data_IF_656119311113
#
_entry.id   IF_656119311113
#
_cell.length_a   1.000
_cell.length_b   1.000
_cell.length_c   1.000
_cell.angle_alpha   90.00
_cell.angle_beta   90.00
_cell.angle_gamma   90.00
#
_symmetry.space_group_name_H-M   'P 1'
#
loop_
_entity.id
_entity.type
_entity.pdbx_description
1 polymer ?
#
# COMPACT_ATOMS: atom_id res chain seq x y z
N UNK A 1 -40.63 -27.35 -5.12
CA UNK A 1 -39.33 -26.77 -4.06
C UNK A 1 -38.21 -26.32 -4.58
N UNK A 2 -38.21 -25.36 -5.23
CA UNK A 2 -37.17 -24.49 -6.33
C UNK A 2 -35.60 -24.43 -5.16
N UNK A 3 -34.61 -25.06 -5.73
CA UNK A 3 -33.08 -24.50 -5.40
C UNK A 3 -33.14 -23.75 -5.66
N UNK A 4 -32.42 -22.79 -4.56
CA UNK A 4 -31.97 -21.87 -4.33
C UNK A 4 -30.68 -21.84 -5.04
N UNK A 5 -30.70 -20.63 -5.91
CA UNK A 5 -29.95 -20.43 -6.95
C UNK A 5 -28.51 -20.20 -6.33
N UNK A 6 -27.56 -20.87 -7.31
CA UNK A 6 -26.25 -20.13 -7.30
C UNK A 6 -25.68 -19.51 -6.25
N UNK A 7 -25.31 -20.27 -5.36
CA UNK A 7 -23.81 -20.27 -4.66
C UNK A 7 -22.57 -19.25 -5.43
N UNK A 8 -22.12 -18.59 -5.65
CA UNK A 8 -20.78 -18.06 -6.81
C UNK A 8 -20.04 -18.84 -6.00
N UNK A 9 -19.47 -20.14 -6.90
CA UNK A 9 -18.40 -20.80 -6.46
C UNK A 9 -17.31 -20.33 -7.03
N UNK A 10 -17.37 -18.90 -7.47
CA UNK A 10 -15.44 -18.61 -7.40
C UNK A 10 -15.05 -17.83 -6.50
N UNK A 11 -13.89 -18.35 -6.42
CA UNK A 11 -12.65 -17.03 -5.14
C UNK A 11 -12.57 -16.43 -5.51
N UNK A 12 -12.42 -15.87 -4.24
CA UNK A 12 -12.05 -13.96 -4.41
C UNK A 12 -11.16 -13.88 -3.83
N UNK A 13 -9.92 -13.01 -4.06
CA UNK A 13 -8.85 -12.71 -3.24
C UNK A 13 -9.40 -11.75 -1.65
N UNK A 14 -9.25 -12.56 -0.79
CA UNK A 14 -9.79 -12.42 0.35
C UNK A 14 -9.01 -10.91 1.53
N UNK A 15 -7.75 -11.25 1.68
CA UNK A 15 -6.68 -10.52 1.80
C UNK A 15 -5.30 -10.40 0.95
N UNK A 16 -4.89 -9.28 1.59
CA UNK A 16 -3.26 -8.96 1.66
C UNK A 16 -2.46 -8.61 3.08
N UNK A 17 -1.61 -9.45 2.95
CA UNK A 17 -0.81 -9.22 4.66
C UNK A 17 0.62 -8.62 3.74
N UNK A 18 0.61 -7.29 5.12
CA UNK A 18 1.77 -6.14 4.94
C UNK A 18 2.26 -5.86 6.06
N UNK A 19 3.51 -6.33 6.23
CA UNK A 19 4.33 -5.80 7.36
C UNK A 19 4.97 -4.25 7.83
N UNK A 20 4.85 -3.90 8.46
CA UNK A 20 5.14 -2.91 9.41
C UNK A 20 6.40 -3.22 10.04
N UNK A 21 7.64 -1.67 10.26
CA UNK A 21 8.72 -2.51 10.96
C UNK A 21 8.42 -1.54 12.54
N UNK A 22 8.80 -2.38 13.65
CA UNK A 22 8.78 -2.38 14.61
C UNK A 22 8.81 -0.09 14.74
N UNK A 23 8.03 0.06 15.60
CA UNK A 23 7.77 1.45 16.13
C UNK A 23 7.42 2.36 14.67
N UNK A 24 6.70 1.55 13.94
CA UNK A 24 6.08 2.23 12.60
C UNK A 24 4.44 2.31 12.61
N UNK A 25 4.23 1.16 13.65
CA UNK A 25 2.67 1.42 13.54
C UNK A 25 1.92 2.20 13.41
N UNK A 26 1.95 3.69 13.97
CA UNK A 26 0.92 4.81 13.77
C UNK A 26 0.88 5.43 12.40
N UNK A 27 2.50 5.25 12.04
CA UNK A 27 2.42 5.94 10.57
C UNK A 27 2.18 4.95 9.48
N UNK A 28 1.54 3.73 9.74
CA UNK A 28 1.35 2.96 8.55
C UNK A 28 -0.81 3.24 8.83
N UNK A 29 -0.76 3.11 9.46
CA UNK A 29 -2.29 3.81 10.63
C UNK A 29 -2.58 4.96 9.61
N UNK A 30 -2.02 5.88 9.96
CA UNK A 30 -2.06 7.88 9.38
C UNK A 30 -1.89 7.48 8.10
N UNK A 31 -1.11 6.78 7.20
CA UNK A 31 -0.95 6.72 5.64
C UNK A 31 -2.10 5.87 5.07
N UNK A 32 -2.63 4.99 5.65
CA UNK A 32 -4.14 4.17 4.82
C UNK A 32 -4.93 5.20 5.57
N UNK A 33 -5.31 5.78 6.59
CA UNK A 33 -6.30 7.05 6.75
C UNK A 33 -6.35 7.70 5.94
N UNK A 34 -5.11 8.42 5.56
CA UNK A 34 -5.13 9.43 4.66
C UNK A 34 -5.16 9.55 3.18
N UNK A 35 -4.67 8.16 2.79
CA UNK A 35 -5.37 7.71 1.64
C UNK A 35 -7.22 7.16 1.70
N UNK A 36 -7.84 6.98 2.83
CA UNK A 36 -9.44 7.58 2.52
C UNK A 36 -9.70 5.82 3.18
N UNK A 37 -8.63 4.94 3.56
CA UNK A 37 -8.92 3.30 4.39
C UNK A 37 -9.57 4.08 5.77
N UNK A 38 -10.19 3.18 6.06
CA UNK A 38 -10.76 2.57 7.46
C UNK A 38 -9.78 1.93 8.19
N UNK A 39 -9.72 1.99 9.21
CA UNK A 39 -8.34 1.06 9.72
C UNK A 39 -9.06 0.68 11.09
N UNK A 40 -8.93 -0.37 11.76
CA UNK A 40 -9.32 -1.02 12.57
C UNK A 40 -8.27 -2.04 13.44
N UNK A 41 -8.01 -1.13 14.59
CA UNK A 41 -6.91 -1.89 15.88
C UNK A 41 -8.00 -2.66 16.96
N UNK A 42 -8.05 -3.82 16.63
CA UNK A 42 -8.78 -4.57 17.35
C UNK A 42 -7.73 -5.27 18.32
N UNK A 43 -6.50 -5.10 18.75
CA UNK A 43 -6.05 -5.41 19.64
C UNK A 43 -5.67 -7.57 19.31
N UNK A 44 -6.06 -7.61 18.90
CA UNK A 44 -5.95 -9.13 18.62
C UNK A 44 -4.25 -9.37 17.62
N UNK A 45 -4.47 -10.45 18.08
CA UNK A 45 -2.67 -11.35 17.77
C UNK A 45 -2.69 -12.37 16.59
N UNK A 46 -1.90 -12.03 15.87
CA UNK A 46 -1.64 -13.14 15.29
C UNK A 46 -1.03 -14.28 15.40
N UNK A 47 -1.33 -15.20 15.22
CA UNK A 47 -0.96 -16.78 15.37
C UNK A 47 0.47 -16.71 15.48
N UNK A 48 1.64 -15.77 15.03
CA UNK A 48 2.59 -15.59 15.42
C UNK A 48 2.98 -14.48 16.84
N UNK A 49 1.90 -14.29 16.69
CA UNK A 49 2.04 -13.53 18.44
C UNK A 49 1.77 -11.77 18.25
N UNK A 50 2.04 -11.92 16.76
CA UNK A 50 2.05 -10.05 16.54
C UNK A 50 0.63 -9.71 16.28
N UNK A 51 0.13 -7.80 17.00
CA UNK A 51 -0.99 -7.48 17.06
C UNK A 51 -0.84 -7.32 15.49
N UNK A 52 -1.89 -7.05 14.74
CA UNK A 52 -2.58 -6.89 13.69
C UNK A 52 -3.37 -5.40 13.56
N UNK A 53 -3.57 -5.12 12.00
CA UNK A 53 -4.63 -3.95 12.37
C UNK A 53 -5.16 -4.24 10.68
N UNK A 54 -6.60 -3.79 10.89
CA UNK A 54 -7.18 -4.02 9.74
C UNK A 54 -7.33 -2.93 8.89
N UNK A 55 -7.34 -2.99 7.57
CA UNK A 55 -7.71 -1.66 6.95
C UNK A 55 -8.49 -1.95 5.86
N UNK A 56 -9.60 -1.59 6.02
CA UNK A 56 -10.22 -1.53 4.74
C UNK A 56 -10.21 0.06 3.18
N UNK A 57 -10.41 -0.95 2.59
CA UNK A 57 -10.52 0.14 1.37
C UNK A 57 -11.39 0.77 1.08
N UNK A 58 -12.66 0.23 1.17
CA UNK A 58 -14.18 0.07 1.06
C UNK A 58 -14.30 1.19 3.20
N UNK A 59 -14.71 2.63 3.37
CA UNK A 59 -14.52 2.61 4.53
C UNK A 59 -16.14 1.98 5.53
N UNK A 60 -17.00 1.71 4.03
CA UNK A 60 -18.15 1.38 4.70
C UNK A 60 -17.87 -0.57 4.93
N UNK A 61 -17.76 -1.11 4.17
CA UNK A 61 -17.53 -2.62 4.30
C UNK A 61 -16.70 -2.87 5.86
N UNK A 62 -17.66 -3.88 6.06
CA UNK A 62 -17.42 -4.52 7.32
C UNK A 62 -17.20 -5.85 7.52
N UNK A 63 -16.87 -6.74 5.78
CA UNK A 63 -16.33 -7.77 6.11
C UNK A 63 -15.37 -8.62 6.27
N UNK A 64 -14.88 -9.63 5.41
CA UNK A 64 -13.73 -10.05 6.06
C UNK A 64 -12.82 -10.14 4.53
N UNK A 65 -13.48 -9.92 3.61
CA UNK A 65 -12.82 -9.71 2.03
C UNK A 65 -12.01 -8.38 1.83
N UNK A 66 -11.12 -8.14 0.97
CA UNK A 66 -11.01 -6.84 0.48
C UNK A 66 -10.82 -6.39 1.97
N UNK A 67 -9.72 -6.87 2.39
CA UNK A 67 -8.68 -6.34 3.50
C UNK A 67 -7.09 -6.36 2.73
N UNK A 68 -6.46 -5.52 3.78
CA UNK A 68 -5.32 -5.29 3.92
C UNK A 68 -4.91 -5.65 5.28
N UNK A 69 -4.52 -6.46 6.10
CA UNK A 69 -3.92 -6.68 7.00
C UNK A 69 -2.40 -5.88 7.32
N UNK A 70 -1.76 -5.23 8.11
CA UNK A 70 -0.35 -4.83 8.31
C UNK A 70 -0.43 -5.18 10.06
N UNK A 71 0.79 -6.23 10.02
CA UNK A 71 0.93 -7.09 11.44
C UNK A 71 2.41 -6.31 11.35
N UNK A 72 3.08 -6.30 12.69
CA UNK A 72 4.24 -5.78 13.06
C UNK A 72 5.40 -6.61 12.40
N UNK A 73 6.09 -6.92 12.01
CA UNK A 73 7.43 -7.53 11.33
C UNK A 73 8.13 -8.38 12.24
N UNK A 74 8.06 -9.33 12.25
CA UNK A 74 9.21 -10.65 12.75
C UNK A 74 10.14 -9.92 13.41
N UNK A 75 10.47 -10.62 14.33
CA UNK A 75 11.48 -9.73 14.98
C UNK A 75 13.34 -10.34 14.23
N UNK A 76 12.76 -12.04 13.72
CA UNK A 76 13.75 -12.48 12.86
C UNK A 76 13.89 -11.41 11.43
N UNK A 77 12.74 -11.36 10.78
CA UNK A 77 12.97 -10.10 9.56
C UNK A 77 13.52 -8.77 9.96
N UNK A 78 13.22 -8.68 10.86
CA UNK A 78 13.41 -6.83 11.37
C UNK A 78 14.81 -7.13 11.45
N UNK A 79 15.42 -7.98 12.29
CA UNK A 79 16.83 -8.18 12.06
C UNK A 79 17.72 -8.44 11.11
N UNK A 80 17.31 -9.25 10.01
CA UNK A 80 17.48 -10.09 9.00
C UNK A 80 17.75 -7.80 7.90
N UNK A 81 16.64 -7.64 7.98
CA UNK A 81 16.41 -6.14 7.35
C UNK A 81 17.33 -4.80 7.73
N UNK A 82 17.44 -5.30 8.85
CA UNK A 82 18.64 -4.02 9.87
C UNK A 82 19.87 -4.60 9.31
N UNK A 83 20.59 -6.03 8.76
CA UNK A 83 21.67 -5.91 8.47
C UNK A 83 21.89 -5.64 7.17
N UNK A 84 20.53 -5.93 6.29
CA UNK A 84 20.58 -4.92 4.92
C UNK A 84 20.86 -4.00 4.55
N UNK A 85 19.86 -2.76 5.63
CA UNK A 85 20.27 -1.43 6.03
C UNK A 85 21.40 -0.72 5.88
N UNK A 86 21.72 -1.45 6.78
CA UNK A 86 23.52 -1.19 7.48
C UNK A 86 24.27 -1.10 6.27
N UNK A 87 24.22 -2.54 5.24
CA UNK A 87 25.37 -2.99 4.30
C UNK A 87 24.49 -2.02 2.96
N UNK A 88 23.45 -1.79 2.59
CA UNK A 88 22.97 -0.77 1.60
C UNK A 88 23.39 0.53 1.62
N UNK A 89 23.88 1.15 3.02
CA UNK A 89 24.56 2.42 3.74
C UNK A 89 25.72 2.37 3.41
N UNK A 90 26.58 1.32 3.58
CA UNK A 90 28.18 1.27 3.47
C UNK A 90 28.34 0.92 2.18
N UNK A 91 27.23 0.29 1.37
CA UNK A 91 28.33 -0.11 0.19
C UNK A 91 27.48 1.11 -1.19
N UNK A 92 28.04 1.37 -1.51
CA UNK A 92 27.71 2.60 -2.35
C UNK A 92 27.20 1.89 -3.89
N UNK A 93 27.67 0.54 -4.79
CA UNK A 93 27.19 -0.03 -5.23
C UNK A 93 25.48 -0.07 -5.29
N UNK A 94 25.33 -0.86 -3.80
CA UNK A 94 24.52 -1.07 -3.45
C UNK A 94 23.29 0.24 -3.21
N UNK A 95 23.82 0.99 -2.49
CA UNK A 95 22.60 2.21 -2.20
C UNK A 95 22.26 3.23 -3.63
N UNK A 96 23.57 3.30 -4.69
CA UNK A 96 23.03 3.71 -6.00
C UNK A 96 22.19 2.79 -7.00
N UNK A 97 21.89 1.35 -6.78
CA UNK A 97 20.91 0.67 -7.23
C UNK A 97 19.59 0.91 -6.10
N UNK A 98 19.88 0.89 -5.20
CA UNK A 98 18.39 1.20 -4.10
C UNK A 98 17.49 2.36 -4.46
N UNK A 99 18.50 3.68 -4.96
CA UNK A 99 17.86 4.91 -5.24
C UNK A 99 18.09 5.09 -6.76
N UNK A 100 17.99 3.96 -7.77
CA UNK A 100 17.67 3.77 -9.02
C UNK A 100 16.48 2.81 -9.22
N UNK A 101 16.18 2.26 -8.21
CA UNK A 101 14.77 1.43 -8.12
C UNK A 101 13.55 2.18 -7.30
N UNK A 102 14.43 3.03 -6.29
CA UNK A 102 12.98 4.31 -6.04
C UNK A 102 12.58 5.01 -6.90
N UNK A 103 13.37 5.60 -7.38
CA UNK A 103 13.37 6.34 -8.49
C UNK A 103 12.37 5.77 -9.67
N UNK A 104 12.91 4.39 -10.18
CA UNK A 104 12.11 3.39 -11.06
C UNK A 104 10.62 3.27 -10.54
N UNK A 105 10.12 3.38 -9.47
CA UNK A 105 9.03 2.90 -8.75
C UNK A 105 8.18 4.35 -8.26
N UNK A 106 9.08 5.43 -8.45
CA UNK A 106 8.16 6.55 -8.79
C UNK A 106 7.64 7.34 -10.09
N UNK A 107 8.71 6.51 -11.33
CA UNK A 107 8.71 7.93 -12.75
C UNK A 107 8.18 6.63 -13.19
N UNK A 108 8.15 5.14 -12.89
CA UNK A 108 8.00 4.28 -14.22
C UNK A 108 7.58 3.18 -13.13
N UNK A 109 5.98 3.37 -12.23
CA UNK A 109 5.62 2.44 -11.36
C UNK A 109 5.18 0.82 -12.47
N UNK A 110 4.57 0.92 -14.11
CA UNK A 110 4.16 -0.20 -14.24
C UNK A 110 5.44 -1.16 -14.44
N UNK A 111 4.74 -2.17 -14.55
CA UNK A 111 5.88 -3.28 -14.25
C UNK A 111 6.59 -3.78 -12.91
N UNK A 112 6.50 -3.35 -11.97
CA UNK A 112 6.92 -3.23 -10.66
C UNK A 112 5.44 -3.66 -10.17
N UNK A 113 6.42 -4.90 -8.88
CA UNK A 113 4.87 -5.39 -8.18
C UNK A 113 4.50 -4.23 -7.20
N UNK A 114 2.76 -4.04 -7.17
CA UNK A 114 2.12 -3.71 -6.87
C UNK A 114 0.89 -4.22 -6.13
N UNK A 115 0.03 -3.13 -5.09
CA UNK A 115 -0.82 -3.36 -4.82
C UNK A 115 -2.07 -2.51 -4.72
N UNK A 116 -3.55 -2.67 -5.99
CA UNK A 116 -4.09 -2.02 -6.77
C UNK A 116 -5.32 -2.07 -5.91
N UNK A 117 -5.39 -0.65 -5.53
CA UNK A 117 -6.93 -0.41 -4.68
C UNK A 117 -7.94 0.76 -5.42
N UNK A 118 -9.05 0.41 -5.95
CA UNK A 118 -9.91 0.78 -6.88
C UNK A 118 -10.99 1.40 -6.12
N UNK A 119 -11.03 2.88 -6.58
CA UNK A 119 -12.29 3.57 -6.53
C UNK A 119 -13.22 3.98 -6.73
N UNK A 120 -14.43 4.10 -6.56
CA UNK A 120 -16.05 3.81 -7.30
C UNK A 120 -15.95 4.48 -8.32
N UNK A 121 -14.99 5.81 -8.44
CA UNK A 121 -15.24 6.81 -9.55
C UNK A 121 -14.07 8.02 -9.39
N UNK A 122 -14.05 8.68 -10.72
CA UNK A 122 -13.29 9.44 -10.28
C UNK A 122 -13.15 10.89 -9.28
N UNK A 123 -14.23 11.19 -9.01
CA UNK A 123 -14.63 12.25 -7.64
C UNK A 123 -14.13 11.70 -6.62
N UNK A 124 -14.07 10.54 -6.14
CA UNK A 124 -13.66 9.83 -5.35
C UNK A 124 -12.23 9.70 -5.11
N UNK A 125 -11.18 9.12 -5.94
CA UNK A 125 -10.06 9.14 -5.61
C UNK A 125 -9.54 10.93 -5.53
N UNK A 126 -9.82 11.76 -6.92
CA UNK A 126 -9.67 13.04 -6.84
C UNK A 126 -10.35 13.45 -5.38
N UNK A 127 -11.02 13.26 -4.57
CA UNK A 127 -11.14 14.05 -3.63
C UNK A 127 -9.94 13.15 -2.77
N UNK A 128 -9.65 12.34 -2.52
CA UNK A 128 -8.42 11.51 -2.08
C UNK A 128 -6.88 12.59 -2.22
N UNK A 129 -6.69 13.00 -3.70
CA UNK A 129 -5.46 13.23 -3.49
C UNK A 129 -5.91 14.59 -3.50
N UNK A 130 -6.83 15.23 -3.35
CA UNK A 130 -6.73 16.51 -3.41
C UNK A 130 -6.84 16.79 -1.56
N UNK A 131 -5.26 17.76 -1.09
CA UNK A 131 -4.85 17.81 -0.07
C UNK A 131 -4.39 16.75 0.61
N UNK A 132 -4.12 15.68 -0.06
CA UNK A 132 -3.19 14.34 0.12
C UNK A 132 -1.87 14.83 1.22
N UNK A 133 -1.17 15.93 0.53
CA UNK A 133 0.37 16.25 1.27
C UNK A 133 0.12 17.13 1.99
N UNK A 134 -1.16 17.41 2.46
CA UNK A 134 -1.76 18.32 3.82
C UNK A 134 -1.55 17.41 4.88
N UNK A 135 -2.08 16.44 4.61
CA UNK A 135 -2.90 15.29 5.61
C UNK A 135 -1.76 14.63 5.52
N UNK A 136 -0.78 14.18 5.06
CA UNK A 136 0.38 13.78 5.72
C UNK A 136 1.56 14.73 6.31
N UNK A 137 1.62 14.61 7.38
CA UNK A 137 2.98 15.19 8.08
C UNK A 137 4.23 15.06 7.97
N UNK A 138 4.71 15.51 8.11
CA UNK A 138 6.47 15.74 7.76
C UNK A 138 6.96 14.65 7.83
N UNK A 139 7.19 13.78 8.65
CA UNK A 139 7.40 12.12 8.74
C UNK A 139 7.01 11.26 7.40
N UNK A 140 5.40 10.95 7.26
CA UNK A 140 5.50 10.47 6.31
C UNK A 140 5.80 10.98 5.10
N UNK A 141 5.25 12.28 4.99
CA UNK A 141 5.89 12.58 3.66
C UNK A 141 7.40 12.64 3.22
N UNK A 142 8.31 12.45 3.90
CA UNK A 142 9.67 11.69 4.12
C UNK A 142 9.30 10.35 3.48
N UNK A 143 8.50 9.70 3.41
CA UNK A 143 8.40 7.74 3.20
C UNK A 143 7.99 7.72 2.26
N UNK A 144 6.70 8.50 1.38
CA UNK A 144 6.03 8.15 0.31
C UNK A 144 6.87 9.56 -1.10
N UNK A 145 6.56 8.64 -1.68
CA UNK A 145 6.98 9.16 -3.28
C UNK A 145 5.29 8.81 -3.85
N UNK A 146 4.91 10.09 -4.61
CA UNK A 146 3.27 9.80 -5.16
C UNK A 146 3.20 10.50 -6.68
N UNK A 147 2.93 9.57 -7.32
CA UNK A 147 3.23 9.80 -9.11
C UNK A 147 1.54 10.09 -9.34
N UNK A 148 0.94 10.75 -9.90
CA UNK A 148 -0.17 10.93 -10.46
C UNK A 148 -0.57 10.73 -12.10
N UNK A 149 -0.93 10.02 -12.66
CA UNK A 149 -1.79 9.92 -13.66
C UNK A 149 -3.34 10.04 -13.96
N UNK A 150 -3.81 11.69 -15.19
CA UNK A 150 -4.54 11.58 -15.27
C UNK A 150 -5.38 11.95 -17.09
N UNK A 151 -6.23 11.03 -17.01
CA UNK A 151 -6.63 11.35 -18.92
C UNK A 151 -5.95 12.34 -19.71
N UNK A 152 -5.20 11.89 -20.66
CA UNK A 152 -4.78 13.41 -21.27
C UNK A 152 -3.07 13.39 -21.28
N UNK A 153 -3.32 13.02 -19.60
CA UNK A 153 -1.36 14.07 -19.29
C UNK A 153 -0.35 13.05 -20.07
N UNK A 154 -0.93 11.59 -20.86
CA UNK A 154 0.26 10.80 -21.17
C UNK A 154 -0.40 9.80 -22.19
N UNK A 155 0.03 10.00 -23.33
CA UNK A 155 -0.44 9.53 -24.53
C UNK A 155 0.04 7.81 -24.91
N UNK A 156 0.92 7.64 -23.80
CA UNK A 156 0.84 6.07 -23.73
C UNK A 156 0.29 5.76 -22.82
N UNK A 157 -1.03 6.15 -21.85
CA UNK A 157 -1.85 5.58 -21.15
C UNK A 157 -3.31 5.34 -22.07
N UNK A 158 -3.62 5.61 -23.05
CA UNK A 158 -4.55 5.29 -23.52
C UNK A 158 -6.16 5.01 -22.83
N UNK A 159 -6.14 5.15 -21.73
CA UNK A 159 -7.28 4.49 -20.85
C UNK A 159 -7.54 5.93 -20.19
N UNK A 160 -9.05 6.16 -20.17
CA UNK A 160 -10.08 6.60 -19.40
C UNK A 160 -9.89 6.51 -17.90
N UNK A 161 -8.65 6.55 -17.38
CA UNK A 161 -8.72 6.23 -15.94
C UNK A 161 -7.46 7.40 -15.31
N UNK A 162 -7.88 7.74 -13.89
CA UNK A 162 -7.11 8.19 -12.77
C UNK A 162 -6.13 7.37 -12.07
N UNK A 163 -4.84 7.31 -12.29
CA UNK A 163 -3.75 6.26 -11.60
C UNK A 163 -3.16 6.62 -10.91
N UNK A 164 -2.99 6.39 -9.47
CA UNK A 164 -2.21 7.11 -7.89
C UNK A 164 -1.23 6.00 -7.67
N UNK A 165 0.68 6.22 -8.09
CA UNK A 165 1.24 5.71 -7.49
C UNK A 165 1.81 6.01 -6.95
N UNK A 166 1.94 5.25 -5.01
CA UNK A 166 2.20 5.62 -4.10
C UNK A 166 3.56 4.52 -3.18
N UNK A 167 4.70 4.91 -3.64
CA UNK A 167 5.96 4.39 -3.22
C UNK A 167 6.07 4.57 -1.38
N UNK A 168 6.04 3.22 -0.55
CA UNK A 168 6.70 3.71 0.77
C UNK A 168 7.77 2.12 0.78
N UNK A 169 7.95 2.62 1.99
CA UNK A 169 8.85 1.58 2.97
C UNK A 169 7.90 1.32 4.57
N UNK A 170 6.72 1.91 4.60
CA UNK A 170 5.93 2.00 5.83
C UNK A 170 5.04 0.68 5.63
N UNK A 171 4.47 0.18 4.62
CA UNK A 171 3.80 -1.25 4.54
C UNK A 171 4.72 -2.20 3.55
N UNK A 172 4.90 -3.05 3.40
CA UNK A 172 5.45 -3.63 2.35
C UNK A 172 4.74 -5.34 2.55
N UNK A 173 4.74 -6.21 1.34
CA UNK A 173 4.14 -7.22 1.36
C UNK A 173 5.83 -8.08 1.00
N UNK A 174 6.90 -7.45 1.16
CA UNK A 174 7.88 -7.91 0.84
C UNK A 174 9.47 -7.39 1.83
N UNK A 175 10.35 -7.29 1.33
CA UNK A 175 11.43 -6.19 2.69
C UNK A 175 11.42 -4.66 2.34
N UNK A 176 11.30 -4.33 3.31
CA UNK A 176 11.15 -3.17 3.41
C UNK A 176 12.21 -2.16 2.77
N UNK A 177 13.58 -2.51 2.92
CA UNK A 177 14.57 -1.30 2.25
C UNK A 177 14.35 -1.28 0.91
N UNK A 178 13.63 -1.77 0.13
CA UNK A 178 13.40 -1.86 -1.41
C UNK A 178 11.73 -1.02 -1.71
N UNK A 179 10.93 -1.15 -0.34
CA UNK A 179 9.75 -0.62 -0.09
C UNK A 179 8.64 -1.33 -0.90
N UNK A 180 7.38 -0.56 -1.38
CA UNK A 180 6.44 -1.29 -1.79
C UNK A 180 5.37 0.34 -2.56
N UNK A 181 5.18 -0.20 -4.13
CA UNK A 181 4.08 0.19 -4.63
C UNK A 181 2.52 0.18 -4.33
N UNK A 182 1.51 1.01 -4.22
CA UNK A 182 0.64 0.48 -3.77
C UNK A 182 -0.12 1.48 -4.95
N UNK A 183 -1.18 1.12 -5.84
CA UNK A 183 -2.03 1.64 -6.77
C UNK A 183 -3.21 1.98 -6.56
N UNK A 184 -3.89 3.23 -6.43
CA UNK A 184 -4.97 3.90 -6.93
C UNK A 184 -5.87 3.74 -7.34
N UNK A 185 -6.82 3.79 -8.16
CA UNK A 185 -6.97 3.94 -9.64
C UNK A 185 -8.71 3.73 -9.38
N UNK A 186 -9.26 5.05 -10.53
CA UNK A 186 -10.44 4.87 -11.23
C UNK A 186 -10.59 4.66 -12.24
N UNK A 187 -11.69 4.48 -13.02
CA UNK A 187 -11.99 3.96 -14.16
C UNK A 187 -13.40 5.23 -14.64
N UNK A 188 -13.52 5.54 -15.90
CA UNK A 188 -14.98 5.51 -16.50
C UNK A 188 -15.86 4.12 -16.45
#
# INVERSE_FOLDING_TARGET
>A
MQLAADQKTAAVLSHVEAVYRPGDRQLAIDLFEALGCRTYDTGAKSPAGSTYISVHPDPDDRGQDNVIYLSEMPAEQAAMEEILRQRIETDEALRASRDLYRRMANERPYGLSHIAVRYPSFESIERVLDGLEDRLGPELRSRVLLKVFRPGESEELGWDSIQAFLYTDLAVCGISPFGQVFEFSAYK
#
